data_IF_361546388392
#
_entry.id   IF_361546388392
#
_cell.length_a   1.000
_cell.length_b   1.000
_cell.length_c   1.000
_cell.angle_alpha   90.00
_cell.angle_beta   90.00
_cell.angle_gamma   90.00
#
_symmetry.space_group_name_H-M   'P 1'
#
loop_
_entity.id
_entity.type
_entity.pdbx_description
1 polymer ?
#
# COMPACT_ATOMS: atom_id res chain seq x y z
N UNK A 1 -18.36 15.48 8.35
CA UNK A 1 -18.55 16.89 9.08
C UNK A 1 -17.09 17.79 9.38
N UNK A 2 -17.65 18.65 8.79
CA UNK A 2 -15.68 19.90 8.69
C UNK A 2 -15.06 19.69 10.17
N UNK A 3 -16.21 19.70 11.58
CA UNK A 3 -15.33 19.48 12.70
C UNK A 3 -14.77 17.89 13.24
N UNK A 4 -15.37 16.67 12.74
CA UNK A 4 -14.72 15.57 12.50
C UNK A 4 -13.11 15.79 11.87
N UNK A 5 -13.17 16.66 11.14
CA UNK A 5 -12.01 16.48 10.12
C UNK A 5 -10.63 17.02 10.94
N UNK A 6 -11.16 18.35 11.69
CA UNK A 6 -10.18 18.66 12.47
C UNK A 6 -10.06 18.08 13.92
N UNK A 7 -10.72 17.44 14.62
CA UNK A 7 -10.05 16.66 15.30
C UNK A 7 -9.35 15.30 15.24
N UNK A 8 -10.11 14.41 13.81
CA UNK A 8 -8.72 13.87 13.18
C UNK A 8 -7.68 14.28 12.81
N UNK A 9 -7.66 15.32 12.37
CA UNK A 9 -5.73 16.06 11.81
C UNK A 9 -5.52 16.21 13.71
N UNK A 10 -5.95 16.92 14.44
CA UNK A 10 -5.32 17.19 15.58
C UNK A 10 -4.98 15.66 16.49
N UNK A 11 -5.40 14.50 16.29
CA UNK A 11 -5.52 13.27 17.21
C UNK A 11 -3.92 12.52 16.05
N UNK A 12 -4.31 12.76 15.03
CA UNK A 12 -3.06 12.40 13.63
C UNK A 12 -2.08 13.30 14.37
N UNK A 13 -1.92 14.59 14.40
CA UNK A 13 -0.76 15.30 14.79
C UNK A 13 0.20 14.87 16.31
N UNK A 14 -0.90 14.63 17.33
CA UNK A 14 -0.77 14.28 18.62
C UNK A 14 0.10 12.98 18.77
N UNK A 15 -0.43 12.01 17.73
CA UNK A 15 0.32 10.45 17.09
C UNK A 15 1.68 11.06 16.90
N UNK A 16 1.35 11.42 15.99
CA UNK A 16 2.59 11.65 15.07
C UNK A 16 3.83 12.46 16.13
N UNK A 17 3.85 13.23 16.82
CA UNK A 17 4.78 13.99 17.67
C UNK A 17 5.25 12.81 19.24
N UNK A 18 4.18 12.02 19.32
CA UNK A 18 4.30 11.42 20.48
C UNK A 18 5.07 10.07 20.04
N UNK A 19 5.19 9.57 19.03
CA UNK A 19 6.28 8.31 18.90
C UNK A 19 7.17 8.97 17.73
N UNK A 20 7.22 9.92 17.43
CA UNK A 20 8.39 10.91 16.52
C UNK A 20 8.27 10.30 15.28
N UNK A 21 7.32 10.27 15.01
CA UNK A 21 6.67 9.87 13.46
C UNK A 21 7.46 10.89 12.31
N UNK A 22 7.72 10.42 11.37
CA UNK A 22 8.90 10.86 10.24
C UNK A 22 8.42 10.05 8.98
N UNK A 23 8.47 10.56 8.33
CA UNK A 23 8.74 9.79 6.99
C UNK A 23 9.81 8.53 6.93
N UNK A 24 9.68 7.54 6.26
CA UNK A 24 10.46 6.42 6.00
C UNK A 24 10.76 5.64 5.04
N UNK A 25 9.44 5.45 4.35
CA UNK A 25 9.06 5.02 3.61
C UNK A 25 7.72 5.18 2.13
N UNK A 26 7.98 5.28 1.23
CA UNK A 26 6.72 5.72 0.62
C UNK A 26 6.86 4.08 -0.87
N UNK A 27 5.16 4.32 -0.74
CA UNK A 27 4.89 2.99 -1.34
C UNK A 27 4.11 3.10 -2.59
N UNK A 28 3.85 2.82 -3.67
CA UNK A 28 3.40 2.86 -4.63
C UNK A 28 2.88 1.69 -5.10
N UNK A 29 1.59 1.63 -6.31
CA UNK A 29 0.70 0.68 -6.91
C UNK A 29 0.48 0.88 -8.12
N UNK A 30 0.28 0.07 -9.08
CA UNK A 30 -0.90 0.09 -10.28
C UNK A 30 -2.13 -0.43 -9.41
N UNK A 31 -3.36 0.03 -9.41
CA UNK A 31 -4.70 -0.37 -8.99
C UNK A 31 -5.80 -0.85 -9.96
N UNK A 32 -6.22 -1.92 -10.19
CA UNK A 32 -7.59 -2.03 -11.17
C UNK A 32 -8.83 -2.56 -10.11
N UNK A 33 -9.80 -1.60 -10.01
CA UNK A 33 -10.29 -1.81 -8.95
C UNK A 33 -12.29 -2.03 -10.13
N UNK A 34 -12.89 -2.91 -9.95
CA UNK A 34 -14.19 -3.59 -9.98
C UNK A 34 -15.24 -3.32 -8.73
N UNK A 35 -16.22 -2.73 -8.91
CA UNK A 35 -17.12 -2.42 -7.69
C UNK A 35 -18.33 -2.71 -8.22
N UNK A 36 -19.09 -4.01 -7.62
CA UNK A 36 -20.49 -3.76 -7.85
C UNK A 36 -21.47 -2.48 -7.09
N UNK A 37 -22.73 -2.26 -7.42
CA UNK A 37 -23.69 -1.51 -7.42
C UNK A 37 -25.01 -2.08 -6.52
N UNK A 38 -24.61 -3.32 -6.13
CA UNK A 38 -26.01 -3.76 -5.75
C UNK A 38 -26.18 -3.98 -4.30
N UNK A 39 -26.79 -4.00 -3.52
CA UNK A 39 -27.08 -4.42 -1.82
C UNK A 39 -25.94 -5.13 -1.33
N UNK A 40 -25.74 -5.71 -1.57
CA UNK A 40 -24.35 -6.52 -1.57
C UNK A 40 -23.10 -5.84 -2.28
N UNK A 41 -22.43 -5.15 -1.76
CA UNK A 41 -21.78 -4.23 -2.19
C UNK A 41 -20.36 -5.10 -2.12
N UNK A 42 -19.72 -5.67 -3.44
CA UNK A 42 -18.35 -6.23 -3.52
C UNK A 42 -17.88 -5.39 -4.60
N UNK A 43 -16.29 -5.66 -3.68
CA UNK A 43 -15.12 -4.77 -4.35
C UNK A 43 -13.71 -5.60 -4.66
N UNK A 44 -13.69 -5.48 -5.80
CA UNK A 44 -12.53 -6.57 -6.23
C UNK A 44 -11.69 -5.44 -6.43
N UNK A 45 -10.52 -5.42 -6.22
CA UNK A 45 -9.04 -4.90 -6.50
C UNK A 45 -7.74 -5.52 -6.88
N UNK A 46 -6.76 -5.45 -8.01
CA UNK A 46 -5.80 -6.31 -8.14
C UNK A 46 -4.72 -5.00 -8.32
N UNK A 47 -3.72 -5.22 -7.30
CA UNK A 47 -2.57 -4.05 -7.35
C UNK A 47 -1.40 -5.45 -7.56
N UNK A 48 -0.71 -4.32 -8.61
CA UNK A 48 0.48 -4.69 -9.44
C UNK A 48 1.31 -3.77 -9.31
N UNK A 49 2.33 -4.02 -9.81
CA UNK A 49 3.66 -3.14 -10.12
C UNK A 49 4.03 -2.48 -9.20
N UNK A 50 4.20 -3.06 -7.17
CA UNK A 50 4.41 -2.53 -6.00
C UNK A 50 5.58 -2.37 -6.43
N UNK A 51 5.47 -1.14 -5.35
CA UNK A 51 7.13 -0.54 -5.54
C UNK A 51 7.34 0.17 -4.04
N UNK A 52 8.68 0.57 -3.69
CA UNK A 52 8.59 1.04 -2.17
C UNK A 52 10.06 2.20 -2.80
N UNK A 53 10.60 3.41 -2.13
CA UNK A 53 11.37 3.88 -1.86
C UNK A 53 11.76 4.71 -0.46
N UNK A 54 12.73 4.44 -0.05
CA UNK A 54 12.91 5.14 1.60
C UNK A 54 13.18 6.53 0.89
N UNK A 55 12.39 6.87 1.71
CA UNK A 55 12.15 8.90 1.97
C UNK A 55 11.98 9.30 3.50
N UNK A 56 13.07 10.04 3.36
CA UNK A 56 13.11 11.12 4.81
C UNK A 56 11.87 12.15 4.22
N UNK A 57 11.87 13.03 3.24
CA UNK A 57 11.09 13.86 3.26
C UNK A 57 9.21 13.45 3.20
N UNK A 58 8.51 14.82 3.76
CA UNK A 58 7.07 14.48 3.21
C UNK A 58 6.96 14.42 2.16
N UNK A 59 7.27 14.61 1.08
CA UNK A 59 6.81 14.83 -0.40
C UNK A 59 6.48 12.92 -1.41
N UNK A 60 4.90 13.54 -1.06
CA UNK A 60 4.32 12.20 -2.38
C UNK A 60 4.60 12.17 -3.46
N UNK A 61 5.82 11.96 -4.27
CA UNK A 61 6.38 12.43 -5.62
C UNK A 61 6.09 10.61 -6.26
N UNK A 62 5.09 10.50 -7.04
CA UNK A 62 5.15 9.14 -7.74
C UNK A 62 5.71 8.55 -9.01
N UNK A 63 6.24 9.88 -9.23
CA UNK A 63 7.48 9.61 -10.31
C UNK A 63 8.76 10.06 -9.86
N UNK A 64 10.08 9.63 -10.95
CA UNK A 64 11.35 9.88 -10.53
C UNK A 64 12.01 8.71 -10.04
N UNK A 65 13.70 8.75 -9.56
CA UNK A 65 14.42 7.42 -9.33
C UNK A 65 14.45 7.26 -7.74
N UNK A 66 14.91 6.20 -7.84
CA UNK A 66 15.03 5.40 -6.70
C UNK A 66 14.23 4.51 -6.05
N UNK A 67 13.21 4.30 -6.53
CA UNK A 67 12.06 3.24 -6.46
C UNK A 67 12.65 1.73 -6.48
N UNK A 68 12.27 0.94 -5.94
CA UNK A 68 12.47 -0.36 -6.14
C UNK A 68 11.33 -1.04 -6.00
N UNK A 69 11.01 -2.07 -7.11
CA UNK A 69 10.26 -2.97 -7.21
C UNK A 69 10.41 -3.88 -6.04
N UNK A 70 9.25 -4.19 -6.01
CA UNK A 70 8.45 -5.11 -4.64
C UNK A 70 8.36 -6.30 -4.79
N UNK A 71 8.84 -7.23 -4.51
CA UNK A 71 8.76 -8.95 -5.27
C UNK A 71 7.28 -9.26 -4.95
N UNK A 72 6.59 -9.18 -4.20
CA UNK A 72 5.26 -9.68 -3.94
C UNK A 72 4.35 -9.63 -5.07
N UNK A 73 5.40 -8.27 -6.27
CA UNK A 73 4.18 -8.41 -7.35
C UNK A 73 4.98 -7.96 -9.10
N UNK A 74 6.73 -8.99 -8.65
CA UNK A 74 7.01 -9.15 -9.61
C UNK A 74 6.22 -9.98 -10.58
N UNK A 75 5.95 -11.37 -10.28
CA UNK A 75 5.20 -11.96 -10.94
C UNK A 75 3.93 -12.75 -10.54
N UNK A 76 3.25 -11.93 -9.52
CA UNK A 76 1.83 -12.12 -8.69
C UNK A 76 1.70 -10.30 -8.74
N UNK A 77 -0.36 -10.90 -8.56
CA UNK A 77 -0.98 -9.98 -8.67
C UNK A 77 -1.47 -10.18 -6.54
N UNK A 78 -1.37 -8.44 -6.39
CA UNK A 78 -2.16 -8.84 -4.84
C UNK A 78 -3.76 -8.51 -5.24
N UNK A 79 -4.46 -9.44 -4.92
CA UNK A 79 -5.65 -9.72 -5.44
C UNK A 79 -6.41 -9.22 -4.01
N UNK A 80 -7.33 -8.38 -3.68
CA UNK A 80 -8.40 -7.79 -2.83
C UNK A 80 -8.93 -8.09 -2.86
N UNK A 81 -10.37 -9.08 -2.01
CA UNK A 81 -11.89 -8.95 -2.16
C UNK A 81 -12.32 -8.65 -0.87
N UNK A 82 -13.08 -7.36 -0.83
CA UNK A 82 -14.28 -6.66 0.13
C UNK A 82 -15.39 -6.76 -0.70
N UNK A 83 -16.60 -7.05 0.90
CA UNK A 83 -17.62 -7.59 0.49
C UNK A 83 -18.08 -7.27 1.74
N UNK A 84 -19.84 -6.36 1.68
CA UNK A 84 -20.91 -6.31 2.67
C UNK A 84 -21.82 -7.82 2.76
N UNK A 85 -21.86 -7.96 3.97
CA UNK A 85 -22.83 -9.38 3.95
C UNK A 85 -22.22 -10.75 3.94
N UNK A 86 -22.83 -11.30 2.81
CA UNK A 86 -22.44 -12.85 2.85
C UNK A 86 -21.14 -12.84 1.54
N UNK A 87 -20.43 -13.54 1.88
CA UNK A 87 -19.03 -14.18 0.54
C UNK A 87 -20.22 -14.37 -0.53
N UNK A 88 -19.67 -13.80 -1.58
CA UNK A 88 -20.64 -14.44 -2.90
C UNK A 88 -19.66 -15.76 -3.17
N UNK A 89 -21.08 -16.97 -3.45
CA UNK A 89 -20.53 -18.38 -3.30
C UNK A 89 -19.31 -18.30 -4.95
N UNK A 90 -19.47 -17.58 -6.10
CA UNK A 90 -19.08 -17.25 -6.99
C UNK A 90 -17.41 -16.86 -7.13
N UNK A 91 -16.96 -15.88 -6.11
CA UNK A 91 -15.79 -15.71 -6.06
C UNK A 91 -15.14 -17.03 -5.02
N UNK A 92 -15.79 -17.77 -4.12
CA UNK A 92 -15.67 -19.08 -3.44
C UNK A 92 -14.73 -20.03 -4.70
N UNK A 93 -15.53 -19.95 -5.64
CA UNK A 93 -15.66 -21.07 -6.61
C UNK A 93 -14.55 -20.00 -7.58
N UNK A 94 -14.39 -19.10 -8.02
CA UNK A 94 -12.87 -18.34 -8.32
C UNK A 94 -11.90 -18.80 -8.02
N UNK A 95 -11.93 -18.34 -6.54
CA UNK A 95 -10.40 -18.77 -6.11
C UNK A 95 -10.11 -20.25 -5.80
N UNK A 96 -11.16 -21.21 -5.54
CA UNK A 96 -10.84 -22.90 -5.66
C UNK A 96 -9.89 -22.68 -7.09
N UNK A 97 -10.76 -22.43 -8.33
CA UNK A 97 -10.79 -22.69 -9.55
C UNK A 97 -9.01 -22.06 -10.41
N UNK A 98 -8.68 -21.04 -9.41
CA UNK A 98 -7.12 -20.20 -9.62
C UNK A 98 -6.06 -20.93 -8.75
N UNK A 99 -6.59 -21.31 -8.00
CA UNK A 99 -5.80 -22.06 -6.23
C UNK A 99 -5.00 -20.96 -5.69
N UNK A 100 -5.89 -19.86 -5.79
CA UNK A 100 -6.24 -18.74 -4.96
C UNK A 100 -5.73 -18.69 -3.23
N UNK A 101 -4.58 -18.93 -2.76
CA UNK A 101 -4.10 -18.36 -1.34
C UNK A 101 -3.98 -17.28 -0.54
N UNK A 102 -5.56 -17.30 0.37
CA UNK A 102 -5.61 -16.32 1.34
C UNK A 102 -4.43 -15.94 1.95
N UNK A 103 -3.33 -14.70 2.18
CA UNK A 103 -2.49 -14.12 2.74
C UNK A 103 -2.45 -13.24 3.19
N UNK A 104 -2.27 -12.77 4.15
CA UNK A 104 -2.29 -11.36 5.20
C UNK A 104 -1.25 -10.55 4.29
N UNK A 105 -1.26 -9.73 3.49
CA UNK A 105 -0.44 -8.51 2.76
C UNK A 105 -0.46 -7.00 3.41
N UNK A 106 0.80 -6.76 4.32
CA UNK A 106 0.36 -5.41 4.72
C UNK A 106 1.60 -4.46 3.43
N UNK A 107 1.04 -3.85 2.55
CA UNK A 107 2.22 -3.08 1.67
C UNK A 107 3.36 -2.10 2.08
N UNK A 108 3.21 -1.52 3.44
CA UNK A 108 4.07 -1.09 3.87
C UNK A 108 5.29 -1.74 4.87
N UNK A 109 4.34 -2.68 5.78
CA UNK A 109 5.32 -3.43 6.75
C UNK A 109 6.24 -4.34 5.98
N UNK A 110 5.69 -5.17 4.55
CA UNK A 110 6.73 -5.94 3.84
C UNK A 110 7.63 -4.96 2.89
N UNK A 111 7.13 -3.64 2.84
CA UNK A 111 8.66 -2.64 2.31
C UNK A 111 9.25 -2.58 3.12
N UNK A 112 9.16 -1.96 4.34
CA UNK A 112 9.87 -1.77 5.42
C UNK A 112 11.08 -2.79 5.67
N UNK A 113 10.42 -3.88 5.54
CA UNK A 113 11.30 -5.21 5.87
C UNK A 113 12.05 -5.23 4.76
N UNK A 114 11.44 -4.77 3.33
CA UNK A 114 12.71 -5.06 1.97
C UNK A 114 13.72 -3.97 2.09
N UNK A 115 13.05 -3.08 2.56
CA UNK A 115 14.31 -1.74 2.91
C UNK A 115 15.29 -1.48 3.54
N UNK A 116 14.89 -2.57 5.13
CA UNK A 116 16.06 -3.10 5.82
C UNK A 116 16.97 -3.61 5.86
N UNK A 117 16.60 -5.04 4.92
CA UNK A 117 16.96 -5.77 4.44
C UNK A 117 18.35 -5.21 3.37
N UNK A 118 17.68 -4.25 2.54
CA UNK A 118 18.86 -3.75 1.98
C UNK A 118 19.90 -2.61 2.43
N UNK A 119 19.77 -3.10 4.05
CA UNK A 119 20.34 -1.75 4.35
C UNK A 119 19.86 -0.23 4.16
N UNK A 120 19.06 0.37 3.80
CA UNK A 120 18.41 1.70 3.30
C UNK A 120 19.06 1.75 2.20
N UNK A 121 19.81 0.94 1.20
CA UNK A 121 20.84 1.12 0.36
C UNK A 121 19.91 1.91 -0.98
N UNK A 122 18.83 2.46 -0.65
CA UNK A 122 18.00 3.54 -2.02
C UNK A 122 19.01 4.96 -1.25
N UNK A 123 19.44 5.45 -2.30
CA UNK A 123 20.42 6.01 -2.48
C UNK A 123 20.16 7.29 -1.44
N UNK A 124 21.20 8.16 -0.38
CA UNK A 124 20.76 9.17 0.18
C UNK A 124 22.20 9.69 -0.42
N UNK A 125 22.23 10.62 -1.59
CA UNK A 125 22.62 11.31 -2.48
C UNK A 125 22.35 12.74 -2.35
N UNK A 126 22.99 13.49 -1.52
CA UNK A 126 22.99 15.32 -1.45
C UNK A 126 23.03 15.06 -2.85
N UNK A 127 22.68 15.91 -3.82
CA UNK A 127 23.15 16.70 -5.48
C UNK A 127 23.68 17.71 -4.55
N UNK A 128 24.77 17.60 -4.76
CA UNK A 128 25.67 18.93 -4.42
C UNK A 128 25.47 19.68 -5.31
N UNK A 129 24.92 20.52 -6.03
CA UNK A 129 25.04 21.38 -6.92
C UNK A 129 26.23 22.55 -6.74
N UNK A 130 27.28 22.32 -7.38
CA UNK A 130 28.19 23.22 -7.62
C UNK A 130 28.05 24.31 -8.90
#
# INVERSE_FOLDING_TARGET
>A
DYKTDVDAIRQFQLYMKSINARPVVLVRYLRRAYEGNMENRIRVTFDRQLAYKVSSDPEVLLIGRGWQPHPITLNSVILEIKFTGRYPAWLGRMAEYFDLRQQSVSKYATSIKKACLLRFCAPKVPIQMY
#
